data_IF_784314045203
#
_entry.id   IF_784314045203
#
_cell.length_a   1.000
_cell.length_b   1.000
_cell.length_c   1.000
_cell.angle_alpha   90.00
_cell.angle_beta   90.00
_cell.angle_gamma   90.00
#
_symmetry.space_group_name_H-M   'P 1'
#
loop_
_entity.id
_entity.type
_entity.pdbx_description
1 polymer ?
#
# COMPACT_ATOMS: atom_id res chain seq x y z
N UNK A 1 -0.67 -5.17 -27.30
CA UNK A 1 -1.16 -4.58 -25.92
C UNK A 1 -0.38 -4.85 -25.09
N UNK A 2 -0.12 -3.61 -24.20
CA UNK A 2 0.11 -3.45 -22.91
C UNK A 2 -0.02 -3.91 -21.71
N UNK A 3 0.49 -5.41 -21.50
CA UNK A 3 0.18 -6.80 -20.26
C UNK A 3 -0.60 -6.16 -19.05
N UNK A 4 0.13 -4.12 -18.41
CA UNK A 4 -0.68 -4.03 -17.99
C UNK A 4 -2.07 -3.67 -17.75
N UNK A 5 -2.15 -2.63 -19.13
CA UNK A 5 -3.56 -2.31 -19.28
C UNK A 5 -4.83 -3.52 -19.63
N UNK A 6 -3.89 -4.70 -20.23
CA UNK A 6 -4.93 -6.04 -20.46
C UNK A 6 -4.96 -6.05 -18.84
N UNK A 7 -4.31 -6.13 -17.81
CA UNK A 7 -4.76 -7.10 -16.49
C UNK A 7 -5.41 -5.61 -15.85
N UNK A 8 -5.15 -4.43 -15.84
CA UNK A 8 -6.21 -3.53 -15.49
C UNK A 8 -7.30 -3.68 -15.87
N UNK A 9 -7.96 -3.76 -17.31
CA UNK A 9 -8.97 -3.87 -18.21
C UNK A 9 -9.93 -5.21 -17.38
N UNK A 10 -8.84 -6.37 -17.44
CA UNK A 10 -9.13 -7.19 -16.70
C UNK A 10 -9.95 -7.31 -15.35
N UNK A 11 -9.44 -7.01 -14.24
CA UNK A 11 -9.47 -6.33 -12.85
C UNK A 11 -10.85 -5.92 -12.85
N UNK A 12 -11.46 -5.15 -14.09
CA UNK A 12 -12.46 -4.35 -14.03
C UNK A 12 -13.36 -5.07 -14.62
N UNK A 13 -13.29 -5.93 -15.41
CA UNK A 13 -14.56 -6.77 -16.10
C UNK A 13 -14.92 -7.68 -15.56
N UNK A 14 -14.09 -8.29 -14.94
CA UNK A 14 -14.27 -9.89 -13.98
C UNK A 14 -14.45 -9.34 -12.45
N UNK A 15 -14.73 -8.11 -12.05
CA UNK A 15 -15.26 -7.56 -10.77
C UNK A 15 -16.62 -8.57 -10.34
N UNK A 16 -17.24 -9.28 -11.11
CA UNK A 16 -18.39 -9.70 -10.70
C UNK A 16 -18.49 -11.30 -10.53
N UNK A 17 -17.31 -11.83 -10.97
CA UNK A 17 -16.98 -13.45 -10.74
C UNK A 17 -16.58 -13.38 -8.81
N UNK A 18 -17.22 -14.69 -8.45
CA UNK A 18 -17.00 -15.01 -7.29
C UNK A 18 -15.25 -14.97 -6.96
N UNK A 19 -14.95 -14.79 -5.88
CA UNK A 19 -13.10 -14.31 -4.88
C UNK A 19 -12.87 -15.40 -5.70
N UNK A 20 -13.13 -16.54 -5.43
CA UNK A 20 -12.18 -17.70 -5.47
C UNK A 20 -11.80 -18.14 -7.06
N UNK A 21 -12.71 -17.75 -8.03
CA UNK A 21 -12.79 -17.94 -9.46
C UNK A 21 -11.68 -17.24 -9.93
N UNK A 22 -12.09 -16.17 -9.43
CA UNK A 22 -11.26 -14.29 -9.67
C UNK A 22 -9.97 -14.62 -9.29
N UNK A 23 -9.60 -15.47 -8.37
CA UNK A 23 -8.03 -15.57 -7.60
C UNK A 23 -7.74 -16.36 -8.58
N UNK A 24 -7.95 -17.65 -8.97
CA UNK A 24 -7.76 -18.29 -9.70
C UNK A 24 -6.92 -18.42 -10.94
N UNK A 25 -7.85 -17.45 -11.72
CA UNK A 25 -7.87 -17.12 -12.88
C UNK A 25 -6.56 -16.15 -12.30
N UNK A 26 -6.95 -15.03 -12.07
CA UNK A 26 -5.44 -14.05 -11.78
C UNK A 26 -4.26 -14.16 -11.42
N UNK A 27 -3.84 -15.24 -10.60
CA UNK A 27 -3.19 -16.18 -10.28
C UNK A 27 -2.32 -16.69 -11.56
N UNK A 28 -3.25 -17.80 -12.44
CA UNK A 28 -2.68 -17.91 -13.45
C UNK A 28 -2.26 -17.43 -14.39
N UNK A 29 -2.85 -16.53 -14.57
CA UNK A 29 -2.43 -15.01 -15.53
C UNK A 29 -1.27 -14.72 -15.57
N UNK A 30 -0.97 -14.28 -13.75
CA UNK A 30 0.79 -13.78 -13.22
C UNK A 30 1.81 -14.80 -13.17
N UNK A 31 1.68 -15.75 -12.88
CA UNK A 31 2.39 -16.81 -11.89
C UNK A 31 2.25 -17.80 -13.26
N UNK A 32 1.81 -18.01 -14.58
CA UNK A 32 2.07 -19.03 -15.35
C UNK A 32 1.12 -20.35 -14.75
N UNK A 33 0.92 -20.52 -14.04
CA UNK A 33 0.91 -22.09 -13.35
C UNK A 33 -0.69 -21.72 -12.85
N UNK A 34 -1.51 -22.86 -12.21
CA UNK A 34 -2.49 -23.10 -11.56
C UNK A 34 -2.25 -22.80 -10.14
N UNK A 35 -3.36 -22.35 -9.72
CA UNK A 35 -3.30 -21.93 -7.81
C UNK A 35 -3.87 -23.25 -7.19
N UNK A 36 -2.95 -23.85 -6.55
CA UNK A 36 -3.21 -24.56 -5.16
C UNK A 36 -3.42 -23.88 -4.38
N UNK A 37 -4.79 -24.31 -3.94
CA UNK A 37 -5.64 -23.81 -2.72
C UNK A 37 -5.88 -25.36 -2.08
N UNK A 38 -5.96 -26.29 -2.05
CA UNK A 38 -6.21 -27.35 -1.01
C UNK A 38 -4.61 -27.69 -0.43
N UNK A 39 -3.76 -27.47 -1.23
CA UNK A 39 -2.44 -27.94 -0.42
C UNK A 39 -1.80 -26.38 -1.11
N UNK A 40 -1.43 -25.46 -0.38
CA UNK A 40 -0.66 -24.68 -0.97
C UNK A 40 0.96 -24.42 -0.49
N UNK A 41 1.72 -25.19 -0.91
CA UNK A 41 3.44 -25.25 -1.00
C UNK A 41 4.24 -23.80 -0.89
N UNK A 42 3.85 -22.98 -1.72
CA UNK A 42 4.48 -21.82 -1.89
C UNK A 42 4.51 -20.56 -1.33
N UNK A 43 4.47 -19.57 -0.84
CA UNK A 43 4.42 -19.09 -0.20
C UNK A 43 3.01 -18.12 -0.71
N UNK A 44 3.04 -17.62 -2.04
CA UNK A 44 2.28 -16.88 -2.90
C UNK A 44 1.09 -17.95 -2.76
N UNK A 45 1.37 -19.20 -2.48
CA UNK A 45 0.08 -19.89 -3.04
C UNK A 45 -0.79 -19.67 -1.16
N UNK A 46 0.20 -19.72 -0.35
CA UNK A 46 -0.19 -19.52 1.20
C UNK A 46 -0.90 -18.07 1.67
N UNK A 47 -0.44 -17.21 0.91
CA UNK A 47 -0.94 -15.74 0.66
C UNK A 47 -2.27 -15.89 0.05
N UNK A 48 -2.71 -16.60 -0.66
CA UNK A 48 -3.70 -16.55 -1.81
C UNK A 48 -4.84 -17.10 -0.63
N UNK A 49 -4.48 -18.53 -0.12
CA UNK A 49 -5.31 -19.50 0.83
C UNK A 49 -5.66 -18.59 2.26
N UNK A 50 -4.59 -17.90 2.67
CA UNK A 50 -4.96 -17.33 3.87
C UNK A 50 -5.85 -15.77 3.39
N UNK A 51 -6.22 -15.42 2.44
CA UNK A 51 -7.51 -14.33 1.82
C UNK A 51 -8.88 -14.74 2.09
N UNK A 52 -9.08 -16.70 2.12
CA UNK A 52 -10.37 -16.82 2.57
C UNK A 52 -10.51 -17.54 3.95
N UNK A 53 -9.49 -17.78 4.67
CA UNK A 53 -9.62 -19.07 5.49
C UNK A 53 -8.46 -18.29 6.81
N UNK A 54 -8.01 -16.83 6.80
CA UNK A 54 -7.38 -16.18 7.39
C UNK A 54 -7.90 -14.71 7.73
N UNK A 55 -9.28 -14.94 8.53
CA UNK A 55 -10.06 -13.19 8.53
C UNK A 55 -10.16 -13.07 10.03
N UNK A 56 -9.82 -11.62 10.31
CA UNK A 56 -9.70 -11.53 11.94
C UNK A 56 -10.10 -9.79 11.79
N UNK A 57 -11.51 -9.23 12.75
CA UNK A 57 -11.70 -7.77 12.80
C UNK A 57 -10.51 -6.79 12.52
N UNK A 58 -9.12 -7.15 13.55
CA UNK A 58 -7.81 -6.58 13.59
C UNK A 58 -7.34 -6.41 12.40
N UNK A 59 -7.47 -7.12 10.90
CA UNK A 59 -6.84 -7.12 9.98
C UNK A 59 -7.69 -5.58 9.05
N UNK A 60 -9.21 -5.56 9.06
CA UNK A 60 -9.40 -4.26 8.92
C UNK A 60 -9.07 -2.89 9.32
N UNK A 61 -9.01 -3.04 10.92
CA UNK A 61 -8.56 -2.15 11.82
C UNK A 61 -6.71 -1.69 10.92
N UNK A 62 -5.87 -2.54 11.02
CA UNK A 62 -4.67 -2.31 11.06
C UNK A 62 -4.21 -2.27 9.41
N UNK A 63 -5.13 -2.20 8.45
CA UNK A 63 -5.40 -1.90 7.14
C UNK A 63 -6.24 -0.98 6.87
N UNK A 64 -6.45 0.12 7.69
CA UNK A 64 -6.93 1.15 7.39
C UNK A 64 -5.90 2.15 8.35
N UNK A 65 -5.44 3.08 7.50
CA UNK A 65 -4.29 3.74 8.10
C UNK A 65 -5.23 5.17 8.81
N UNK A 66 -6.52 5.62 9.30
CA UNK A 66 -6.48 6.32 10.21
C UNK A 66 -6.88 5.46 11.71
N UNK A 67 -7.44 3.98 11.17
CA UNK A 67 -7.90 3.45 12.38
C UNK A 67 -6.53 2.71 13.03
N UNK A 68 -5.67 2.15 12.05
CA UNK A 68 -4.34 2.17 12.88
C UNK A 68 -3.54 2.89 13.86
N UNK A 69 -4.05 3.74 13.83
CA UNK A 69 -3.16 4.75 14.22
C UNK A 69 -3.35 4.62 16.30
N UNK A 70 -4.71 4.25 16.36
CA UNK A 70 -5.18 4.21 18.04
C UNK A 70 -4.48 3.30 18.31
N UNK A 71 -4.68 2.05 17.62
CA UNK A 71 -3.60 0.46 17.95
C UNK A 71 -2.11 0.79 17.91
N UNK A 72 -1.76 1.54 17.24
CA UNK A 72 -0.41 1.88 17.23
C UNK A 72 -0.02 2.28 18.37
N UNK A 73 -0.88 3.89 18.71
CA UNK A 73 -0.91 4.40 19.92
C UNK A 73 -0.86 3.70 21.28
N UNK A 74 -1.54 2.25 21.33
CA UNK A 74 -2.19 1.22 22.18
C UNK A 74 -0.87 0.57 22.75
N UNK A 75 -0.25 0.65 21.45
CA UNK A 75 0.41 -0.92 21.78
C UNK A 75 1.74 -0.42 22.02
N UNK A 76 2.19 0.89 21.45
CA UNK A 76 3.67 1.14 21.16
C UNK A 76 4.22 2.61 21.60
N UNK A 77 3.52 3.56 21.53
CA UNK A 77 3.11 5.05 21.77
C UNK A 77 2.95 5.86 20.72
N UNK A 78 2.68 6.95 20.90
CA UNK A 78 2.20 7.84 20.20
C UNK A 78 3.16 8.84 18.93
N UNK A 79 4.65 8.66 19.54
CA UNK A 79 6.04 8.84 19.01
C UNK A 79 6.29 7.89 18.21
N UNK A 80 5.79 7.08 17.90
CA UNK A 80 5.50 6.24 16.37
C UNK A 80 5.04 6.18 15.29
N UNK A 81 4.10 7.28 15.71
CA UNK A 81 3.23 7.73 14.60
C UNK A 81 3.97 9.33 13.56
N UNK A 82 3.76 9.02 12.93
CA UNK A 82 3.90 10.60 12.20
C UNK A 82 2.53 11.70 12.16
N UNK A 83 2.63 12.58 12.46
CA UNK A 83 1.67 13.62 12.94
C UNK A 83 0.22 14.09 12.05
N UNK A 84 -0.64 13.45 12.35
CA UNK A 84 -1.95 13.78 11.89
C UNK A 84 -2.37 15.35 11.58
N UNK A 85 -2.56 15.88 10.55
CA UNK A 85 -2.87 17.37 10.66
C UNK A 85 -4.38 17.45 10.07
N UNK A 86 -5.17 16.43 9.53
CA UNK A 86 -6.64 15.79 9.47
C UNK A 86 -6.93 14.79 8.85
N UNK A 87 -8.15 14.37 8.99
CA UNK A 87 -9.22 13.60 8.44
C UNK A 87 -10.69 14.20 7.71
N UNK A 88 -10.77 14.38 6.70
CA UNK A 88 -11.94 14.48 5.57
C UNK A 88 -12.64 13.23 4.91
N UNK A 89 -14.02 13.73 4.96
CA UNK A 89 -14.63 12.58 3.75
C UNK A 89 -14.77 12.90 2.56
N UNK A 90 -14.82 14.16 1.95
CA UNK A 90 -14.65 14.70 0.68
C UNK A 90 -13.64 15.72 0.41
N UNK A 91 -12.91 15.84 -0.70
CA UNK A 91 -11.71 16.58 -0.62
C UNK A 91 -12.31 18.71 -0.48
N UNK A 92 -13.28 18.40 -0.88
CA UNK A 92 -13.73 20.14 -0.54
C UNK A 92 -13.74 20.42 1.15
N UNK A 93 -13.78 19.84 1.46
CA UNK A 93 -13.87 19.82 3.35
C UNK A 93 -12.40 20.28 3.69
N UNK A 94 -11.52 20.08 3.30
CA UNK A 94 -9.85 20.87 3.39
C UNK A 94 -9.80 22.30 3.06
N UNK A 95 -9.60 22.44 4.55
CA UNK A 95 -9.02 23.80 4.80
C UNK A 95 -7.65 24.15 4.55
N UNK A 96 -6.89 24.26 3.44
CA UNK A 96 -5.55 24.26 2.81
C UNK A 96 -4.98 25.27 3.21
N UNK A 97 -6.17 26.56 4.03
CA UNK A 97 -4.96 27.93 4.82
C UNK A 97 -4.68 27.21 5.91
N UNK A 98 -4.94 26.10 6.57
CA UNK A 98 -4.79 25.27 7.85
C UNK A 98 -3.19 24.17 7.69
N UNK A 99 -3.27 24.28 6.48
CA UNK A 99 -1.99 23.37 6.35
C UNK A 99 -0.74 24.12 5.97
N UNK A 100 0.20 23.48 6.85
CA UNK A 100 1.78 23.73 6.34
C UNK A 100 1.95 23.48 5.12
N UNK A 101 3.05 23.88 4.59
CA UNK A 101 4.05 24.12 3.54
C UNK A 101 4.13 22.71 2.83
N UNK A 102 4.36 22.33 4.09
CA UNK A 102 4.69 20.90 3.31
C UNK A 102 3.91 19.81 4.17
N UNK A 103 2.91 18.72 3.38
CA UNK A 103 2.22 17.85 4.09
C UNK A 103 2.11 16.79 3.06
N UNK A 104 1.49 15.69 3.19
CA UNK A 104 1.00 14.07 2.51
C UNK A 104 -0.60 14.24 2.85
N UNK A 105 -1.21 14.35 1.79
CA UNK A 105 -2.31 13.79 1.32
C UNK A 105 -2.55 12.37 1.02
N UNK A 106 -3.48 11.67 1.70
CA UNK A 106 -3.70 10.09 1.19
C UNK A 106 -4.77 9.81 1.16
N UNK A 107 -5.85 8.38 0.99
CA UNK A 107 -6.65 7.89 1.20
C UNK A 107 -6.48 6.70 2.06
N UNK A 108 -6.89 6.47 3.24
CA UNK A 108 -7.03 5.50 4.58
C UNK A 108 -6.93 4.03 3.95
N UNK A 109 -8.01 3.58 3.18
CA UNK A 109 -8.02 2.80 1.98
C UNK A 109 -7.37 1.99 1.60
N UNK A 110 -6.57 2.70 0.58
CA UNK A 110 -5.41 2.28 -0.22
C UNK A 110 -4.21 2.40 -0.84
N UNK A 111 -3.16 2.21 -1.73
CA UNK A 111 -2.16 2.49 -1.75
C UNK A 111 -2.19 3.73 -2.95
N UNK A 112 -2.67 4.30 -3.96
CA UNK A 112 -2.62 5.12 -5.07
C UNK A 112 -2.89 6.54 -4.79
N UNK A 113 -3.71 6.53 -3.69
CA UNK A 113 -4.36 8.18 -3.70
C UNK A 113 -3.22 9.25 -3.10
N UNK A 114 -2.00 9.00 -3.03
CA UNK A 114 -1.08 9.51 -2.15
C UNK A 114 -0.41 10.56 -3.14
N UNK A 115 -0.18 12.30 -2.31
CA UNK A 115 -0.20 13.21 -3.00
C UNK A 115 0.77 13.91 -1.94
N UNK A 116 2.15 13.85 -2.37
CA UNK A 116 3.15 14.62 -1.52
C UNK A 116 2.81 15.96 -1.89
N UNK A 117 2.97 17.17 -0.95
CA UNK A 117 2.97 18.44 -1.66
C UNK A 117 4.70 18.80 -0.50
N UNK A 118 5.34 19.28 -1.12
CA UNK A 118 6.85 19.85 -0.68
C UNK A 118 6.96 21.09 -0.72
N UNK A 119 6.00 21.93 -1.31
CA UNK A 119 5.49 23.03 -1.47
C UNK A 119 4.31 23.95 -1.65
N UNK A 120 3.86 24.43 -1.03
CA UNK A 120 2.26 23.98 -0.83
C UNK A 120 1.67 25.33 -2.35
N UNK A 121 2.39 26.38 -2.34
CA UNK A 121 2.73 27.37 -3.01
C UNK A 121 2.59 26.90 -4.82
N UNK A 122 3.51 26.01 -4.75
CA UNK A 122 3.14 25.27 -6.18
C UNK A 122 2.54 23.69 -6.29
N UNK A 123 1.60 23.45 -5.52
CA UNK A 123 0.56 22.33 -5.64
C UNK A 123 -0.23 22.47 -6.99
N UNK A 124 -0.54 21.93 -7.64
CA UNK A 124 -1.66 21.92 -8.34
C UNK A 124 -2.72 21.07 -7.68
N UNK A 125 -3.73 21.64 -7.68
CA UNK A 125 -4.53 21.40 -6.33
C UNK A 125 -5.92 20.50 -7.68
N UNK A 126 -5.78 21.01 -8.57
CA UNK A 126 -6.92 20.53 -9.64
C UNK A 126 -6.39 18.60 -9.56
N UNK A 127 -5.08 18.61 -9.95
CA UNK A 127 -4.77 17.11 -10.18
C UNK A 127 -4.16 16.44 -8.86
N UNK A 128 -4.33 17.09 -7.60
CA UNK A 128 -4.42 16.82 -6.40
C UNK A 128 -5.39 16.60 -6.12
N UNK A 129 -6.71 17.15 -6.35
CA UNK A 129 -8.20 16.41 -6.21
C UNK A 129 -8.52 15.34 -7.02
N UNK A 130 -8.18 15.47 -8.37
CA UNK A 130 -8.53 14.48 -9.39
C UNK A 130 -7.92 13.18 -8.71
N UNK A 131 -6.53 12.84 -8.09
CA UNK A 131 -6.10 11.63 -7.83
C UNK A 131 -6.92 11.44 -6.95
N UNK A 132 -7.25 12.15 -5.75
CA UNK A 132 -7.62 11.83 -4.45
C UNK A 132 -9.03 11.18 -4.94
N UNK A 133 -9.97 12.28 -4.90
CA UNK A 133 -11.46 12.14 -5.55
C UNK A 133 -11.33 10.37 -6.33
N UNK A 134 -10.56 10.12 -7.24
CA UNK A 134 -10.16 8.71 -8.07
C UNK A 134 -10.14 7.71 -7.30
N UNK A 135 -9.43 8.35 -6.18
CA UNK A 135 -9.21 6.78 -5.20
C UNK A 135 -9.91 6.86 -3.80
N UNK A 136 -10.85 7.87 -3.41
CA UNK A 136 -11.79 7.59 -2.87
C UNK A 136 -13.09 7.13 -3.09
N UNK A 137 -13.36 6.99 -4.60
CA UNK A 137 -14.66 5.85 -5.55
C UNK A 137 -13.31 4.75 -5.91
N UNK A 138 -12.62 4.05 -5.28
CA UNK A 138 -12.20 3.18 -5.62
C UNK A 138 -12.36 2.06 -4.49
N UNK A 139 -12.41 0.99 -4.48
CA UNK A 139 -12.41 -0.62 -3.43
C UNK A 139 -11.12 -1.12 -3.65
N UNK A 140 -10.08 -1.09 -2.96
CA UNK A 140 -8.88 -2.07 -3.09
C UNK A 140 -9.37 -3.09 -2.79
N UNK A 141 -10.47 -3.91 -2.50
CA UNK A 141 -10.74 -4.93 -2.31
C UNK A 141 -10.79 -5.83 -3.71
N UNK A 142 -10.97 -4.97 -4.80
CA UNK A 142 -11.39 -5.51 -6.13
C UNK A 142 -10.46 -5.82 -6.51
N UNK A 143 -9.26 -5.50 -6.37
CA UNK A 143 -8.31 -5.21 -7.12
C UNK A 143 -6.93 -6.75 -6.57
N UNK A 144 -7.32 -7.13 -5.33
CA UNK A 144 -6.34 -8.56 -4.74
C UNK A 144 -7.36 -9.45 -4.06
N UNK A 145 -8.52 -8.71 -4.10
CA UNK A 145 -9.50 -9.51 -3.57
C UNK A 145 -9.10 -9.70 -1.72
N UNK A 146 -8.66 -8.86 -1.16
CA UNK A 146 -8.12 -8.97 -0.15
C UNK A 146 -8.83 -8.49 1.01
N UNK A 147 -9.45 -9.18 1.83
CA UNK A 147 -10.58 -8.89 2.64
C UNK A 147 -10.79 -7.84 3.45
N UNK A 148 -9.41 -7.78 4.06
CA UNK A 148 -9.35 -6.10 5.35
C UNK A 148 -9.80 -4.69 4.60
N UNK A 149 -9.78 -4.63 3.06
CA UNK A 149 -10.24 -3.49 2.58
C UNK A 149 -11.43 -3.27 2.05
N UNK A 150 -12.02 -4.90 1.97
CA UNK A 150 -13.78 -4.49 1.44
C UNK A 150 -14.60 -3.61 1.93
N UNK A 151 -14.49 -3.29 3.83
CA UNK A 151 -15.13 -2.83 4.47
C UNK A 151 -14.79 -1.24 5.17
N UNK A 152 -13.55 -0.83 4.47
CA UNK A 152 -13.11 0.51 5.30
C UNK A 152 -13.89 1.42 4.87
N UNK A 153 -14.46 2.44 5.48
CA UNK A 153 -14.61 3.70 4.93
C UNK A 153 -14.11 4.57 4.70
N UNK A 154 -13.72 4.95 3.36
CA UNK A 154 -12.85 6.08 2.23
C UNK A 154 -13.16 7.10 3.15
N UNK A 155 -11.78 7.78 3.79
CA UNK A 155 -11.44 9.36 3.86
C UNK A 155 -9.95 9.67 3.62
N UNK A 156 -10.22 10.70 3.51
CA UNK A 156 -8.74 11.74 3.31
C UNK A 156 -8.19 11.91 4.34
N UNK A 157 -6.78 11.58 4.52
CA UNK A 157 -5.63 11.65 5.88
C UNK A 157 -4.80 12.70 5.43
N UNK A 158 -4.52 13.79 6.17
CA UNK A 158 -3.32 14.83 5.77
C UNK A 158 -2.33 14.08 6.95
N UNK A 159 -0.76 13.48 6.47
CA UNK A 159 -0.05 13.74 7.31
C UNK A 159 1.31 14.88 7.52
N UNK A 160 1.75 15.04 8.49
CA UNK A 160 2.88 15.81 7.95
C UNK A 160 3.93 15.19 7.33
N UNK A 161 4.94 15.86 6.48
CA UNK A 161 5.75 15.46 6.00
C UNK A 161 7.15 15.50 6.42
N UNK A 162 7.88 14.24 6.08
CA UNK A 162 9.09 13.75 6.65
C UNK A 162 9.67 13.78 5.74
N UNK A 163 10.77 14.03 5.85
CA UNK A 163 12.04 14.53 5.05
C UNK A 163 13.51 14.16 5.87
N UNK A 164 14.32 13.06 5.14
CA UNK A 164 16.01 13.43 5.34
C UNK A 164 16.92 13.66 4.61
N UNK A 165 17.39 14.51 5.05
CA UNK A 165 18.22 15.48 4.80
C UNK A 165 17.52 16.13 3.41
N UNK A 166 16.32 16.60 3.57
CA UNK A 166 15.34 16.98 2.23
C UNK A 166 14.56 16.22 1.24
N UNK A 167 15.32 15.15 1.58
CA UNK A 167 14.94 14.05 0.38
C UNK A 167 13.63 13.26 1.05
N UNK A 168 12.95 12.34 0.60
CA UNK A 168 11.98 11.27 1.16
C UNK A 168 12.86 10.19 1.48
N UNK A 169 12.27 9.82 3.20
CA UNK A 169 13.04 8.36 3.73
C UNK A 169 12.95 7.09 3.11
N UNK A 170 13.89 6.71 3.45
CA UNK A 170 13.57 5.39 3.07
C UNK A 170 13.07 4.28 3.13
N UNK A 171 12.29 3.58 2.43
CA UNK A 171 11.26 2.90 2.48
C UNK A 171 11.62 1.39 3.00
N UNK A 172 11.43 0.95 4.48
CA UNK A 172 11.27 -0.34 5.08
C UNK A 172 10.53 -1.49 5.43
N UNK A 173 10.48 -2.31 4.77
CA UNK A 173 9.57 -3.17 5.46
C UNK A 173 10.34 -4.45 5.71
N UNK A 174 9.82 -5.06 6.85
CA UNK A 174 9.99 -6.09 7.89
C UNK A 174 8.98 -6.90 7.56
N UNK A 175 9.47 -7.82 6.84
CA UNK A 175 8.79 -9.65 6.89
C UNK A 175 9.30 -10.55 8.56
N UNK A 176 7.88 -10.26 9.18
CA UNK A 176 7.55 -11.11 10.57
C UNK A 176 6.76 -12.33 10.01
N UNK A 177 7.59 -13.67 10.95
CA UNK A 177 7.06 -15.24 11.00
C UNK A 177 6.62 -15.17 11.85
N UNK A 178 5.79 -15.84 12.71
CA UNK A 178 4.99 -16.06 14.12
C UNK A 178 5.54 -14.92 15.27
N UNK A 179 5.36 -13.72 14.53
CA UNK A 179 5.57 -12.52 15.45
C UNK A 179 7.18 -12.40 15.32
N UNK A 180 8.17 -12.86 14.52
CA UNK A 180 9.43 -12.48 14.97
C UNK A 180 9.90 -12.07 13.52
N UNK A 181 10.38 -10.98 13.40
CA UNK A 181 11.05 -10.03 12.07
C UNK A 181 12.43 -11.39 11.37
N UNK A 182 12.28 -11.52 10.35
CA UNK A 182 13.29 -12.57 9.65
C UNK A 182 14.02 -11.29 8.36
N UNK A 183 13.06 -11.14 7.47
CA UNK A 183 14.16 -10.48 6.42
C UNK A 183 13.60 -8.94 6.50
N UNK A 184 14.63 -7.71 6.22
CA UNK A 184 14.54 -6.45 6.24
C UNK A 184 14.43 -6.13 4.58
N UNK A 185 13.16 -5.54 3.90
CA UNK A 185 13.60 -5.11 2.73
C UNK A 185 13.40 -3.45 2.85
N UNK A 186 14.30 -2.71 2.05
CA UNK A 186 15.09 -1.88 1.82
C UNK A 186 14.72 -1.34 0.55
N UNK A 187 13.97 0.00 0.74
CA UNK A 187 13.79 0.76 -1.02
C UNK A 187 13.96 1.86 -0.90
N UNK A 188 15.52 1.76 -1.70
CA UNK A 188 15.75 2.89 -2.03
C UNK A 188 15.59 3.82 -3.34
N UNK A 189 15.88 4.96 -3.48
CA UNK A 189 15.68 5.60 -4.54
C UNK A 189 13.78 5.72 -5.82
N UNK A 190 13.17 5.15 -4.38
CA UNK A 190 11.35 4.83 -4.92
C UNK A 190 11.02 6.54 -5.88
N UNK A 191 11.05 7.55 -4.93
CA UNK A 191 10.73 8.83 -5.95
C UNK A 191 11.87 9.85 -6.48
N UNK A 192 13.15 9.01 -6.49
CA UNK A 192 14.28 9.94 -7.31
C UNK A 192 13.55 10.04 -9.15
N UNK A 193 13.84 11.69 -8.82
CA UNK A 193 14.09 12.10 -10.68
C UNK A 193 15.07 11.47 -11.38
N UNK A 194 16.23 11.13 -10.85
CA UNK A 194 16.82 10.57 -11.88
C UNK A 194 17.19 9.13 -12.31
N UNK A 195 16.74 8.90 -11.63
CA UNK A 195 16.22 7.00 -11.82
C UNK A 195 15.03 6.53 -11.49
N UNK A 196 14.23 6.05 -12.95
CA UNK A 196 13.26 5.34 -12.98
C UNK A 196 13.05 4.16 -11.89
N UNK A 197 14.16 3.43 -11.55
CA UNK A 197 13.77 2.54 -10.80
C UNK A 197 14.66 2.72 -9.45
N UNK A 198 13.58 2.11 -9.04
CA UNK A 198 13.23 2.04 -7.20
C UNK A 198 15.01 0.31 -6.89
N UNK A 199 15.32 0.97 -6.00
CA UNK A 199 16.24 -0.56 -5.55
C UNK A 199 15.48 -0.59 -4.23
N UNK A 200 15.62 -2.08 -4.28
CA UNK A 200 15.43 -3.47 -3.49
C UNK A 200 16.84 -3.86 -2.66
N UNK A 201 17.03 -3.72 -1.72
CA UNK A 201 17.91 -4.76 -0.84
C UNK A 201 17.36 -5.45 0.21
N UNK A 202 16.99 -6.86 0.36
CA UNK A 202 17.17 -7.57 1.46
C UNK A 202 17.99 -7.72 2.26
N UNK A 203 17.76 -7.61 3.57
CA UNK A 203 18.45 -7.94 4.81
C UNK A 203 18.11 -9.09 5.46
N UNK A 204 19.01 -10.34 5.53
CA UNK A 204 18.89 -11.32 6.64
C UNK A 204 18.88 -10.73 8.28
N UNK A 205 18.23 -11.16 9.01
CA UNK A 205 18.60 -10.41 11.02
C UNK A 205 19.56 -11.26 10.87
N UNK A 206 19.91 -12.71 10.44
CA UNK A 206 20.85 -13.58 11.34
C UNK A 206 22.33 -12.92 10.73
N UNK A 207 22.26 -12.31 9.57
CA UNK A 207 23.70 -12.09 9.03
C UNK A 207 23.40 -10.67 8.35
N UNK A 208 24.40 -9.52 8.88
CA UNK A 208 24.46 -8.90 9.03
C UNK A 208 24.89 -7.76 7.20
N UNK A 209 24.78 -8.78 6.49
CA UNK A 209 25.25 -8.46 5.26
C UNK A 209 24.76 -9.40 4.23
N UNK A 210 23.71 -9.92 3.64
CA UNK A 210 23.37 -10.21 2.65
C UNK A 210 22.96 -9.26 1.17
N UNK A 211 23.02 -9.17 0.61
CA UNK A 211 23.17 -8.54 -0.54
C UNK A 211 22.13 -9.13 -1.76
N UNK A 212 21.27 -9.13 -1.51
CA UNK A 212 20.05 -9.71 -2.49
C UNK A 212 19.47 -8.93 -3.74
N UNK A 213 20.49 -8.23 -4.48
CA UNK A 213 19.55 -7.32 -5.76
C UNK A 213 18.69 -8.41 -6.95
N UNK A 214 17.47 -8.33 -6.44
CA UNK A 214 16.58 -9.16 -7.32
C UNK A 214 16.51 -8.07 -8.59
N UNK A 215 16.61 -8.50 -9.64
CA UNK A 215 16.21 -7.65 -10.75
C UNK A 215 14.98 -7.03 -10.52
N UNK A 216 14.96 -5.89 -10.84
CA UNK A 216 13.73 -4.91 -10.45
C UNK A 216 12.39 -5.15 -11.57
N UNK A 217 12.95 -5.83 -12.69
CA UNK A 217 11.65 -6.61 -13.80
C UNK A 217 11.07 -7.88 -13.46
N UNK A 218 10.19 -7.79 -13.15
CA UNK A 218 9.26 -9.15 -12.58
C UNK A 218 8.87 -9.87 -11.27
N UNK A 219 7.96 -9.21 -10.71
CA UNK A 219 6.70 -9.98 -10.51
C UNK A 219 7.14 -10.77 -9.16
N UNK A 220 6.79 -9.98 -7.87
CA UNK A 220 6.38 -10.85 -7.01
C UNK A 220 5.00 -10.45 -6.85
#
# INVERSE_FOLDING_TARGET
>A
MNRDKVMTFLKKSLRFLPDKSYIKLYYRLRVGRKLNMDNPTTLNEKLQWMKFNYRFPLQSIVSDKLLVRDYVKEKIGEEYLIPLLGSWKDYEDIDFSLLPKQFVLKCNHDSGGLVVCTDKDKLDFTKAKDKVEKSLKSNFFYIGREYQYRNIKPRIICEKFISDNGNVPMDYKIYCFNGKPDVTLVCKDRFSKNTHRASYLYYDQAVSYTHLTLPTNREV
#
